data_IF_312753912155
#
_entry.id   IF_312753912155
#
_cell.length_a   1.000
_cell.length_b   1.000
_cell.length_c   1.000
_cell.angle_alpha   90.00
_cell.angle_beta   90.00
_cell.angle_gamma   90.00
#
_symmetry.space_group_name_H-M   'P 1'
#
loop_
_entity.id
_entity.type
_entity.pdbx_description
1 polymer ?
#
# COMPACT_ATOMS: atom_id res chain seq x y z
N UNK A 1 -20.42 -38.63 -13.78
CA UNK A 1 -20.69 -37.93 -13.68
C UNK A 1 -21.10 -37.27 -12.27
N UNK A 2 -19.99 -36.96 -11.43
CA UNK A 2 -20.20 -36.67 -9.67
C UNK A 2 -19.07 -35.83 -9.12
N UNK A 3 -19.26 -34.89 -9.38
CA UNK A 3 -18.33 -33.74 -8.46
C UNK A 3 -17.42 -32.56 -8.55
N UNK A 4 -18.28 -32.05 -9.49
CA UNK A 4 -17.08 -30.17 -9.65
C UNK A 4 -17.70 -29.14 -8.60
N UNK A 5 -18.80 -29.68 -7.58
CA UNK A 5 -19.72 -28.53 -6.93
C UNK A 5 -19.05 -28.31 -5.40
N UNK A 6 -17.81 -28.80 -5.28
CA UNK A 6 -17.37 -28.61 -3.80
C UNK A 6 -16.50 -27.32 -3.25
N UNK A 7 -15.18 -27.00 -4.44
CA UNK A 7 -14.56 -25.84 -4.30
C UNK A 7 -14.95 -24.10 -4.49
N UNK A 8 -16.16 -23.95 -4.83
CA UNK A 8 -17.01 -22.53 -4.91
C UNK A 8 -17.49 -22.11 -3.54
N UNK A 9 -18.12 -22.99 -2.95
CA UNK A 9 -19.04 -22.71 -1.53
C UNK A 9 -18.00 -22.08 -0.60
N UNK A 10 -16.54 -22.92 -0.70
CA UNK A 10 -15.43 -22.96 0.57
C UNK A 10 -15.13 -21.61 0.37
N UNK A 11 -14.98 -21.11 -0.85
CA UNK A 11 -13.93 -19.68 -1.16
C UNK A 11 -15.01 -18.31 -0.61
N UNK A 12 -16.14 -18.64 -1.01
CA UNK A 12 -17.05 -17.66 -0.88
C UNK A 12 -17.44 -17.31 0.69
N UNK A 13 -17.10 -18.89 1.48
CA UNK A 13 -17.14 -18.52 3.40
C UNK A 13 -15.88 -17.86 3.86
N UNK A 14 -14.28 -18.18 3.18
CA UNK A 14 -13.50 -17.35 3.00
C UNK A 14 -12.86 -15.89 2.77
N UNK A 15 -14.14 -15.23 1.95
CA UNK A 15 -13.80 -14.01 1.77
C UNK A 15 -14.41 -13.17 2.15
N UNK A 16 -16.15 -13.95 2.75
CA UNK A 16 -17.61 -13.34 3.25
C UNK A 16 -16.74 -13.11 4.82
N UNK A 17 -15.83 -13.86 5.53
CA UNK A 17 -15.25 -13.81 6.62
C UNK A 17 -14.31 -12.85 6.76
N UNK A 18 -13.35 -13.03 5.53
CA UNK A 18 -12.04 -11.43 5.39
C UNK A 18 -12.82 -10.30 6.03
N UNK A 19 -13.97 -10.36 4.81
CA UNK A 19 -14.77 -9.06 4.85
C UNK A 19 -15.25 -8.32 5.99
N UNK A 20 -15.66 -9.40 6.86
CA UNK A 20 -16.39 -9.17 8.15
C UNK A 20 -15.48 -9.33 9.19
N UNK A 21 -14.45 -9.51 9.56
CA UNK A 21 -13.22 -9.35 10.05
C UNK A 21 -13.00 -7.56 9.78
N UNK A 22 -12.60 -6.95 9.11
CA UNK A 22 -12.01 -5.87 8.48
C UNK A 22 -12.35 -4.80 10.04
N UNK A 23 -13.26 -4.53 10.74
CA UNK A 23 -13.29 -3.79 11.80
C UNK A 23 -11.96 -4.08 12.53
N UNK A 24 -12.14 -5.73 13.22
CA UNK A 24 -11.66 -6.12 13.78
C UNK A 24 -9.85 -5.64 13.84
N UNK A 25 -9.62 -6.34 12.66
CA UNK A 25 -8.40 -6.18 11.70
C UNK A 25 -7.94 -4.48 11.56
N UNK A 26 -9.13 -3.48 11.93
CA UNK A 26 -8.37 -2.15 12.14
C UNK A 26 -8.51 -1.41 13.18
N UNK A 27 -9.03 -2.29 14.06
CA UNK A 27 -8.59 -1.78 15.41
C UNK A 27 -6.87 -2.03 15.76
N UNK A 28 -6.58 -3.37 15.21
CA UNK A 28 -5.23 -3.87 15.07
C UNK A 28 -4.06 -2.96 14.52
N UNK A 29 -4.76 -2.66 13.53
CA UNK A 29 -3.78 -1.32 13.01
C UNK A 29 -3.22 -0.25 13.52
N UNK A 30 -4.56 0.54 13.91
CA UNK A 30 -4.39 1.71 14.88
C UNK A 30 -3.25 1.21 15.87
N UNK A 31 -3.77 0.16 16.37
CA UNK A 31 -2.86 -0.12 17.64
C UNK A 31 -1.38 0.08 17.39
N UNK A 32 -1.03 -0.89 16.25
CA UNK A 32 0.35 -0.85 16.15
C UNK A 32 0.86 0.24 15.45
N UNK A 33 -0.02 1.25 14.64
CA UNK A 33 0.24 2.77 13.93
C UNK A 33 0.55 3.32 15.71
N UNK A 34 0.05 2.91 16.68
CA UNK A 34 0.39 4.42 18.16
C UNK A 34 1.55 3.59 18.44
N UNK A 35 1.82 2.57 18.14
CA UNK A 35 3.42 1.47 18.94
C UNK A 35 4.41 2.31 18.04
N UNK A 36 4.04 2.08 16.77
CA UNK A 36 5.20 2.70 15.80
C UNK A 36 4.95 4.30 15.58
N UNK A 37 4.56 4.94 15.90
CA UNK A 37 4.60 6.00 15.82
C UNK A 37 5.66 7.29 15.71
N UNK A 38 6.20 7.04 16.63
CA UNK A 38 7.63 8.26 16.77
C UNK A 38 8.56 7.12 15.58
N UNK A 39 8.51 6.36 15.77
CA UNK A 39 9.85 5.52 14.48
C UNK A 39 9.33 6.31 13.22
N UNK A 40 8.16 6.32 12.50
CA UNK A 40 7.85 6.21 11.28
C UNK A 40 7.92 8.02 11.39
N UNK A 41 7.66 8.68 12.04
CA UNK A 41 7.60 9.97 11.77
C UNK A 41 8.94 10.47 11.81
N UNK A 42 9.94 10.10 12.06
CA UNK A 42 11.53 9.81 12.03
C UNK A 42 11.90 9.58 10.70
N UNK A 43 10.99 8.46 10.01
CA UNK A 43 11.54 8.41 8.35
C UNK A 43 11.18 9.01 7.58
N UNK A 44 10.63 10.04 8.09
CA UNK A 44 9.68 11.10 7.17
C UNK A 44 10.00 12.61 7.62
N UNK A 45 11.07 12.51 8.47
CA UNK A 45 11.59 13.82 9.31
C UNK A 45 11.81 14.71 7.63
N UNK A 46 12.76 14.37 6.95
CA UNK A 46 13.67 14.80 5.83
C UNK A 46 12.09 15.17 4.36
N UNK A 47 11.69 15.90 3.60
CA UNK A 47 11.04 16.53 2.91
C UNK A 47 11.52 15.55 1.24
N UNK A 48 12.03 13.84 1.46
CA UNK A 48 12.38 13.52 0.18
C UNK A 48 11.03 12.80 -0.13
N UNK A 49 10.69 12.62 -1.43
CA UNK A 49 9.89 12.14 -2.66
C UNK A 49 8.99 10.46 -1.98
N UNK A 50 8.01 10.47 -1.78
CA UNK A 50 7.72 9.21 -1.24
C UNK A 50 7.13 8.56 -2.51
N UNK A 51 7.59 7.09 -2.61
CA UNK A 51 7.11 6.46 -4.09
C UNK A 51 6.36 5.09 -3.74
N UNK A 52 5.35 4.81 -3.42
CA UNK A 52 4.16 3.92 -3.55
C UNK A 52 4.57 3.08 -4.19
N UNK A 53 4.74 1.86 -4.02
CA UNK A 53 5.04 0.63 -5.71
C UNK A 53 3.79 -0.22 -4.61
N UNK A 54 3.13 -0.77 -5.90
CA UNK A 54 2.71 -2.35 -5.23
C UNK A 54 1.76 -2.91 -6.96
N UNK A 55 1.60 -3.73 -7.33
CA UNK A 55 0.78 -4.27 -8.23
C UNK A 55 -0.91 -5.10 -7.70
N UNK A 56 -1.61 -5.07 -8.92
CA UNK A 56 -3.19 -4.61 -8.06
C UNK A 56 -4.26 -4.02 -7.42
N UNK A 57 -4.76 -4.71 -6.48
CA UNK A 57 -5.29 -4.38 -5.40
C UNK A 57 -4.44 -3.77 -5.11
N UNK A 58 -2.74 -3.61 -4.52
CA UNK A 58 -2.02 -3.14 -3.77
C UNK A 58 -1.39 -2.09 -4.38
N UNK A 59 -1.70 -2.00 -5.41
CA UNK A 59 -1.36 -0.63 -6.75
C UNK A 59 -2.88 0.13 -6.17
N UNK A 60 -3.27 -0.36 -6.49
CA UNK A 60 -4.79 0.89 -6.00
C UNK A 60 -4.96 1.64 -4.65
N UNK A 61 -4.22 0.35 -3.40
CA UNK A 61 -4.11 1.22 -2.25
C UNK A 61 -2.58 2.33 -2.60
N UNK A 62 -2.11 2.03 -3.06
CA UNK A 62 -0.64 2.70 -3.15
C UNK A 62 -1.57 4.48 -3.66
N UNK A 63 -2.54 4.19 -5.05
CA UNK A 63 -2.88 5.77 -5.76
C UNK A 63 -3.96 6.22 -4.67
N UNK A 64 -4.49 5.38 -3.66
CA UNK A 64 -5.57 6.41 -2.28
C UNK A 64 -4.25 6.81 -1.08
N UNK A 65 -3.25 6.27 -0.88
CA UNK A 65 -1.70 6.92 -0.10
C UNK A 65 -1.71 8.00 -0.80
N UNK A 66 -0.94 7.93 -1.77
CA UNK A 66 -0.44 9.20 -3.18
C UNK A 66 -1.45 10.17 -2.30
N UNK A 67 -2.62 10.31 -3.08
CA UNK A 67 -3.76 11.07 -2.66
C UNK A 67 -3.60 11.46 -1.28
N UNK A 68 -4.29 10.64 -0.50
CA UNK A 68 -3.76 11.37 1.12
C UNK A 68 -2.90 11.60 1.77
N UNK A 69 -1.69 11.28 1.45
CA UNK A 69 -0.18 11.66 2.01
C UNK A 69 -0.06 13.31 1.24
N UNK A 70 -0.23 13.43 -0.23
CA UNK A 70 -0.33 15.36 -0.88
C UNK A 70 -1.03 15.81 0.01
N UNK A 71 -2.53 15.16 0.40
CA UNK A 71 -3.55 16.43 0.69
C UNK A 71 -3.30 16.49 2.01
N UNK A 72 -2.57 15.87 3.35
CA UNK A 72 -2.50 15.93 4.19
C UNK A 72 -1.08 16.57 4.80
N UNK A 73 0.10 16.58 4.01
CA UNK A 73 1.04 16.65 4.28
C UNK A 73 1.86 18.08 3.74
N UNK A 74 0.96 18.14 2.61
CA UNK A 74 1.80 18.85 1.14
C UNK A 74 3.24 18.58 0.14
N UNK A 75 3.37 17.10 0.39
CA UNK A 75 4.28 16.94 0.34
C UNK A 75 4.79 15.95 -0.95
N UNK A 76 5.81 15.27 -1.71
CA UNK A 76 5.52 15.22 -2.84
C UNK A 76 5.24 13.10 -2.59
N UNK A 77 4.68 12.85 -3.45
CA UNK A 77 4.19 11.40 -3.87
C UNK A 77 4.12 10.85 -5.24
N UNK A 78 4.61 9.87 -4.81
CA UNK A 78 4.13 9.03 -6.47
C UNK A 78 3.84 7.51 -5.99
N UNK A 79 2.53 7.32 -6.82
CA UNK A 79 2.04 5.38 -6.94
C UNK A 79 3.03 5.34 -8.44
N UNK A 80 3.80 3.98 -8.25
CA UNK A 80 4.15 3.63 -9.31
C UNK A 80 3.54 2.24 -9.77
N UNK A 81 3.30 1.34 -10.02
CA UNK A 81 2.50 -0.51 -10.69
C UNK A 81 4.06 -0.86 -10.46
N UNK A 82 4.28 -2.02 -9.39
CA UNK A 82 5.78 -2.75 -9.37
C UNK A 82 6.24 -2.74 -10.73
N UNK A 83 5.62 -3.19 -12.15
CA UNK A 83 6.12 -3.87 -13.03
C UNK A 83 6.71 -2.97 -14.07
N UNK A 84 5.62 -1.32 -13.86
CA UNK A 84 6.59 -0.02 -14.42
C UNK A 84 7.59 0.11 -13.50
N UNK A 85 7.97 0.51 -12.51
CA UNK A 85 8.90 0.49 -11.75
C UNK A 85 9.95 -0.76 -12.06
N UNK A 86 9.74 -1.79 -11.98
CA UNK A 86 10.72 -2.90 -12.17
C UNK A 86 11.89 -2.47 -13.72
N UNK A 87 10.93 -2.35 -14.76
CA UNK A 87 11.31 -1.86 -16.06
C UNK A 87 11.63 -0.60 -16.89
N UNK A 88 11.00 0.22 -15.69
CA UNK A 88 11.22 1.97 -16.22
C UNK A 88 11.60 2.69 -15.48
N UNK A 89 11.93 2.32 -14.02
CA UNK A 89 12.32 3.05 -12.80
C UNK A 89 13.01 4.10 -13.22
N UNK A 90 14.13 4.40 -14.09
CA UNK A 90 14.91 5.45 -14.07
C UNK A 90 13.76 6.60 -14.89
N UNK A 91 12.59 6.25 -15.67
CA UNK A 91 11.95 7.17 -15.80
C UNK A 91 11.38 8.15 -15.05
N UNK A 92 10.78 7.32 -13.57
CA UNK A 92 10.09 7.81 -12.69
C UNK A 92 11.36 8.51 -11.76
N UNK A 93 12.87 8.40 -10.98
CA UNK A 93 13.70 8.78 -10.81
C UNK A 93 14.66 9.86 -11.49
N UNK A 94 13.90 9.73 -12.75
CA UNK A 94 15.13 11.12 -13.22
C UNK A 94 14.87 12.51 -12.94
N UNK A 95 15.87 13.00 -12.48
CA UNK A 95 15.81 14.36 -12.09
C UNK A 95 15.44 14.63 -10.55
N UNK A 96 15.44 13.35 -9.74
CA UNK A 96 14.89 13.27 -8.47
C UNK A 96 16.11 13.15 -7.26
N UNK A 97 16.32 13.86 -6.07
CA UNK A 97 16.85 13.62 -5.22
C UNK A 97 17.50 12.34 -4.57
N UNK A 98 18.89 12.37 -4.55
CA UNK A 98 19.50 11.39 -4.12
C UNK A 98 19.05 10.59 -3.12
N UNK A 99 17.74 10.96 -2.58
CA UNK A 99 17.17 10.25 -1.22
C UNK A 99 15.90 10.57 -1.42
N UNK A 100 15.37 8.96 -1.11
CA UNK A 100 13.70 8.69 -2.08
C UNK A 100 13.31 7.75 -0.90
N UNK A 101 11.99 7.94 -0.51
CA UNK A 101 11.55 6.83 0.50
C UNK A 101 10.41 5.97 -0.80
N UNK A 102 10.60 4.59 -0.77
CA UNK A 102 10.11 3.47 -1.46
C UNK A 102 9.51 2.98 -0.01
N UNK A 103 7.77 2.86 -0.23
CA UNK A 103 7.31 1.99 0.33
C UNK A 103 6.48 0.75 -0.27
N UNK A 104 6.73 -0.31 -0.28
CA UNK A 104 6.10 -1.64 -0.79
C UNK A 104 4.65 -2.08 -0.49
N UNK A 105 3.68 -1.62 -1.34
CA UNK A 105 2.26 -2.23 -0.63
C UNK A 105 1.75 -3.41 -1.61
#
# INVERSE_FOLDING_TARGET
>A
MVGEKINGQENEKTIFNEIQSQDKVWLSVVSIFLKLKKDLIKIFDNDYPVYFIGSGSSYHAAIIAEFAFKELLDRKAFSIPSSEFLFYHKSYLKNKPSENIFILI
#
